data_IF_257911958903
#
_entry.id   IF_257911958903
#
_cell.length_a   1.000
_cell.length_b   1.000
_cell.length_c   1.000
_cell.angle_alpha   90.00
_cell.angle_beta   90.00
_cell.angle_gamma   90.00
#
_symmetry.space_group_name_H-M   'P 1'
#
loop_
_entity.id
_entity.type
_entity.pdbx_description
1 polymer ?
#
# COMPACT_ATOMS: atom_id res chain seq x y z
N UNK A 1 -1.65 -28.28 -23.38
CA UNK A 1 -1.03 -28.08 -22.29
C UNK A 1 -2.82 -27.75 -21.33
N UNK A 2 -2.66 -29.08 -20.61
CA UNK A 2 -4.07 -29.08 -19.91
C UNK A 2 -3.31 -27.83 -18.32
N UNK A 3 -3.83 -27.10 -18.23
CA UNK A 3 -3.56 -25.63 -16.92
C UNK A 3 -4.47 -26.51 -15.71
N UNK A 4 -5.29 -27.11 -16.30
CA UNK A 4 -6.61 -27.78 -14.97
C UNK A 4 -5.84 -28.25 -13.83
N UNK A 5 -4.89 -28.80 -14.53
CA UNK A 5 -3.98 -30.18 -13.29
C UNK A 5 -3.19 -28.95 -11.89
N UNK A 6 -2.87 -27.83 -12.36
CA UNK A 6 -2.76 -26.85 -11.53
C UNK A 6 -3.09 -26.04 -10.50
N UNK A 7 -4.81 -26.86 -10.65
CA UNK A 7 -5.57 -26.20 -9.90
C UNK A 7 -6.02 -27.46 -8.87
N UNK A 8 -6.11 -27.40 -7.75
CA UNK A 8 -6.84 -28.32 -6.93
C UNK A 8 -8.27 -28.63 -7.09
N UNK A 9 -8.87 -30.10 -6.66
CA UNK A 9 -9.83 -30.74 -7.04
C UNK A 9 -10.97 -29.87 -6.93
N UNK A 10 -11.29 -29.15 -5.66
CA UNK A 10 -12.02 -28.20 -5.08
C UNK A 10 -12.47 -26.91 -6.41
N UNK A 11 -11.31 -26.19 -6.65
CA UNK A 11 -11.66 -25.03 -7.78
C UNK A 11 -11.58 -25.53 -9.03
N UNK A 12 -11.47 -27.21 -9.82
CA UNK A 12 -11.90 -27.87 -10.72
C UNK A 12 -13.51 -28.27 -10.72
N UNK A 13 -13.27 -28.53 -9.63
CA UNK A 13 -15.64 -28.86 -9.52
C UNK A 13 -15.95 -27.67 -9.70
N UNK A 14 -15.82 -26.42 -8.98
CA UNK A 14 -16.74 -24.81 -9.81
C UNK A 14 -15.98 -24.55 -10.79
N UNK A 15 -15.07 -24.71 -11.61
CA UNK A 15 -14.77 -24.20 -12.69
C UNK A 15 -15.76 -25.60 -13.58
N UNK A 16 -15.76 -26.76 -13.22
CA UNK A 16 -16.62 -27.71 -14.06
C UNK A 16 -18.09 -27.18 -14.50
N UNK A 17 -18.67 -26.83 -13.04
CA UNK A 17 -19.84 -26.29 -12.87
C UNK A 17 -19.92 -24.99 -13.86
N UNK A 18 -19.65 -24.44 -13.06
CA UNK A 18 -19.78 -23.13 -14.51
C UNK A 18 -19.26 -23.55 -16.20
N UNK A 19 -18.57 -24.33 -16.64
CA UNK A 19 -18.48 -24.72 -17.75
C UNK A 19 -19.76 -25.50 -18.55
N UNK A 20 -19.83 -26.97 -17.28
CA UNK A 20 -21.15 -27.54 -17.93
C UNK A 20 -22.45 -26.86 -17.94
N UNK A 21 -22.92 -25.40 -17.51
CA UNK A 21 -23.93 -24.33 -17.08
C UNK A 21 -23.50 -23.58 -18.90
N UNK A 22 -22.53 -22.90 -19.20
CA UNK A 22 -22.08 -22.46 -19.84
C UNK A 22 -22.28 -23.14 -21.55
N UNK A 23 -21.87 -24.18 -21.40
CA UNK A 23 -21.97 -25.27 -22.77
C UNK A 23 -23.75 -25.59 -22.84
N UNK A 24 -24.57 -25.20 -21.91
CA UNK A 24 -25.77 -25.65 -22.21
C UNK A 24 -26.57 -24.26 -22.38
N UNK A 25 -25.99 -23.38 -22.45
CA UNK A 25 -26.02 -21.94 -22.82
C UNK A 25 -25.96 -21.51 -24.30
N UNK A 26 -24.95 -22.56 -24.72
CA UNK A 26 -23.78 -22.33 -25.77
C UNK A 26 -23.27 -20.63 -25.98
N UNK A 27 -23.01 -20.00 -24.64
CA UNK A 27 -21.67 -19.61 -23.93
C UNK A 27 -20.52 -20.22 -23.77
N UNK A 28 -19.34 -19.42 -24.35
CA UNK A 28 -18.10 -19.82 -24.61
C UNK A 28 -17.30 -18.99 -22.84
N UNK A 29 -16.97 -19.82 -22.00
CA UNK A 29 -15.67 -19.64 -20.83
C UNK A 29 -14.13 -19.77 -20.95
N UNK A 30 -13.56 -18.75 -20.61
CA UNK A 30 -12.73 -18.61 -20.70
C UNK A 30 -11.82 -18.11 -19.25
N UNK A 31 -10.97 -19.36 -18.55
CA UNK A 31 -9.97 -18.71 -17.76
C UNK A 31 -8.97 -17.61 -18.10
N UNK A 32 -8.90 -16.86 -17.52
CA UNK A 32 -7.85 -15.53 -18.31
C UNK A 32 -7.12 -15.20 -17.18
N UNK A 33 -5.84 -14.01 -17.73
CA UNK A 33 -4.94 -13.43 -16.98
C UNK A 33 -4.59 -14.18 -16.14
N UNK A 34 -3.89 -13.70 -15.08
CA UNK A 34 -3.32 -14.10 -13.70
C UNK A 34 -3.27 -15.44 -13.61
N UNK A 35 -4.18 -15.79 -13.74
CA UNK A 35 -4.59 -17.78 -13.19
C UNK A 35 -3.97 -18.40 -14.36
N UNK A 36 -4.13 -18.15 -15.54
CA UNK A 36 -3.30 -18.79 -16.69
C UNK A 36 -2.02 -18.69 -16.81
N UNK A 37 -1.34 -17.59 -16.29
CA UNK A 37 0.33 -17.34 -16.13
C UNK A 37 0.49 -18.32 -15.32
N UNK A 38 0.01 -18.22 -13.79
CA UNK A 38 0.85 -18.33 -12.60
C UNK A 38 0.54 -20.16 -12.96
N UNK A 39 -0.26 -20.35 -13.30
CA UNK A 39 -0.96 -22.08 -14.12
C UNK A 39 0.21 -22.33 -14.78
N UNK A 40 1.15 -21.60 -15.42
CA UNK A 40 2.03 -21.89 -16.43
C UNK A 40 3.54 -22.17 -16.03
N UNK A 41 3.30 -21.31 -14.70
CA UNK A 41 4.69 -20.94 -14.27
C UNK A 41 4.77 -22.32 -12.93
N UNK A 42 3.89 -22.76 -12.77
CA UNK A 42 3.81 -23.56 -11.40
C UNK A 42 3.74 -22.88 -10.18
N UNK A 43 2.98 -21.27 -10.12
CA UNK A 43 3.23 -20.60 -9.02
C UNK A 43 1.49 -21.09 -8.77
N UNK A 44 1.55 -21.05 -7.10
CA UNK A 44 0.48 -20.67 -6.59
C UNK A 44 -0.85 -19.62 -7.61
N UNK A 45 -2.16 -20.75 -7.36
CA UNK A 45 -3.54 -19.30 -8.43
C UNK A 45 -3.71 -19.09 -6.99
N UNK A 46 -3.64 -17.43 -6.93
CA UNK A 46 -4.29 -16.82 -5.99
C UNK A 46 -5.86 -16.01 -6.52
N UNK A 47 -5.79 -15.96 -7.34
CA UNK A 47 -7.42 -15.08 -7.97
C UNK A 47 -7.79 -15.73 -9.15
N UNK A 48 -9.34 -16.77 -9.53
CA UNK A 48 -9.37 -17.38 -10.58
C UNK A 48 -10.35 -16.52 -11.24
N UNK A 49 -10.09 -15.76 -12.70
CA UNK A 49 -11.10 -14.72 -13.39
C UNK A 49 -11.28 -15.83 -14.21
N UNK A 50 -12.65 -15.84 -14.85
CA UNK A 50 -13.67 -17.03 -15.77
C UNK A 50 -13.99 -15.27 -16.16
N UNK A 51 -13.49 -15.52 -17.57
CA UNK A 51 -14.26 -14.48 -18.55
C UNK A 51 -15.38 -15.55 -19.57
N UNK A 52 -16.68 -14.97 -19.71
CA UNK A 52 -17.58 -15.36 -20.51
C UNK A 52 -18.11 -14.07 -21.66
N UNK A 53 -17.53 -15.07 -23.36
CA UNK A 53 -18.88 -14.50 -24.32
C UNK A 53 -19.95 -14.27 -24.20
N UNK A 54 -20.68 -13.70 -23.54
CA UNK A 54 -22.20 -13.82 -23.08
C UNK A 54 -22.45 -12.63 -22.04
N UNK A 55 -23.48 -12.18 -21.73
CA UNK A 55 -24.33 -12.10 -20.32
C UNK A 55 -23.91 -12.85 -18.99
N UNK A 56 -23.30 -12.81 -18.26
CA UNK A 56 -22.83 -13.42 -17.02
C UNK A 56 -24.32 -13.58 -16.29
N UNK A 57 -24.97 -12.81 -16.10
CA UNK A 57 -26.38 -12.99 -15.55
C UNK A 57 -27.51 -14.10 -16.36
N UNK A 58 -27.17 -14.94 -17.15
CA UNK A 58 -27.64 -15.61 -18.04
C UNK A 58 -27.21 -17.21 -17.24
N UNK A 59 -26.42 -17.18 -16.68
CA UNK A 59 -25.35 -18.17 -15.67
C UNK A 59 -25.74 -18.10 -14.59
N UNK A 60 -25.94 -16.75 -14.12
CA UNK A 60 -25.24 -16.46 -12.15
C UNK A 60 -27.15 -17.07 -12.10
N UNK A 61 -28.15 -16.94 -12.83
CA UNK A 61 -29.36 -17.61 -12.16
C UNK A 61 -29.56 -18.79 -11.79
N UNK A 62 -29.06 -19.58 -12.42
CA UNK A 62 -28.55 -21.26 -12.50
C UNK A 62 -27.94 -21.91 -11.92
N UNK A 63 -26.53 -21.42 -11.66
CA UNK A 63 -25.35 -21.55 -10.33
C UNK A 63 -26.05 -22.22 -9.55
N UNK A 64 -26.10 -23.54 -9.28
CA UNK A 64 -26.17 -23.98 -7.92
C UNK A 64 -25.14 -24.18 -7.16
N UNK A 65 -24.85 -24.28 -5.82
CA UNK A 65 -24.01 -24.29 -4.41
C UNK A 65 -22.83 -23.20 -4.80
N UNK A 66 -23.92 -22.27 -4.54
CA UNK A 66 -22.70 -20.87 -4.41
C UNK A 66 -23.50 -20.81 -2.83
N UNK A 67 -22.56 -20.01 -2.20
CA UNK A 67 -22.54 -19.78 -0.47
C UNK A 67 -23.39 -18.51 -0.46
N UNK A 68 -22.64 -17.53 -1.75
CA UNK A 68 -22.88 -16.36 -1.78
C UNK A 68 -22.45 -15.54 -3.50
N UNK A 69 -23.37 -14.55 -3.73
CA UNK A 69 -23.18 -14.01 -5.04
C UNK A 69 -23.16 -12.51 -4.78
N UNK A 70 -22.18 -11.89 -5.33
CA UNK A 70 -22.05 -10.71 -5.54
C UNK A 70 -21.75 -10.20 -6.63
N UNK A 71 -23.24 -9.01 -7.62
CA UNK A 71 -22.72 -9.16 -8.77
C UNK A 71 -22.60 -7.22 -8.67
N UNK A 72 -21.36 -6.66 -9.62
CA UNK A 72 -20.83 -5.48 -9.70
C UNK A 72 -21.27 -5.15 -10.96
N UNK A 73 -22.83 -4.39 -10.93
CA UNK A 73 -23.43 -4.40 -12.32
C UNK A 73 -22.88 -2.97 -13.15
N UNK A 74 -22.20 -2.24 -12.09
CA UNK A 74 -20.94 -1.40 -13.20
C UNK A 74 -19.87 -1.84 -14.11
N UNK A 75 -19.49 -2.91 -13.60
CA UNK A 75 -18.01 -3.68 -13.92
C UNK A 75 -18.33 -4.56 -14.76
N UNK A 76 -19.55 -5.40 -14.61
CA UNK A 76 -20.23 -6.29 -15.21
C UNK A 76 -19.50 -7.73 -14.66
N UNK A 77 -19.17 -7.49 -13.55
CA UNK A 77 -18.11 -9.10 -12.65
C UNK A 77 -19.34 -9.24 -11.21
N UNK A 78 -19.17 -10.85 -11.52
CA UNK A 78 -19.63 -11.28 -9.85
C UNK A 78 -18.81 -11.95 -9.41
N UNK A 79 -18.79 -11.93 -8.13
CA UNK A 79 -17.88 -12.26 -7.24
C UNK A 79 -18.33 -13.93 -6.81
N UNK A 80 -18.18 -14.88 -7.30
CA UNK A 80 -19.42 -16.37 -6.84
C UNK A 80 -18.01 -17.09 -5.90
N UNK A 81 -19.25 -16.67 -4.69
CA UNK A 81 -18.03 -17.75 -3.45
C UNK A 81 -18.99 -19.14 -3.16
N UNK A 82 -18.00 -20.22 -3.52
CA UNK A 82 -18.91 -21.40 -3.58
C UNK A 82 -18.94 -22.36 -2.18
N UNK A 83 -19.46 -22.82 -2.04
CA UNK A 83 -19.73 -23.57 -0.21
C UNK A 83 -18.63 -24.49 -0.32
N UNK A 84 -17.93 -24.76 -1.27
CA UNK A 84 -16.40 -25.58 -0.88
C UNK A 84 -15.47 -24.87 -0.58
N UNK A 85 -15.68 -23.23 -0.23
CA UNK A 85 -14.92 -21.64 0.26
C UNK A 85 -13.69 -21.69 -1.12
N UNK A 86 -14.22 -21.92 -2.24
CA UNK A 86 -13.54 -21.71 -3.56
C UNK A 86 -14.51 -20.09 -4.14
N UNK A 87 -13.37 -19.26 -4.01
CA UNK A 87 -13.89 -17.61 -4.98
C UNK A 87 -13.51 -17.81 -6.62
N UNK A 88 -14.44 -17.33 -7.19
CA UNK A 88 -14.34 -16.89 -8.37
C UNK A 88 -14.99 -15.72 -8.97
N UNK A 89 -14.05 -15.09 -10.13
CA UNK A 89 -14.50 -14.12 -10.40
C UNK A 89 -15.25 -13.95 -12.10
N UNK A 90 -16.56 -14.27 -12.01
CA UNK A 90 -17.24 -14.25 -13.24
C UNK A 90 -17.40 -13.39 -14.39
N UNK A 91 -16.57 -12.77 -15.35
CA UNK A 91 -16.47 -11.47 -15.76
C UNK A 91 -16.84 -11.52 -17.28
N UNK A 92 -17.58 -9.97 -17.85
CA UNK A 92 -17.85 -10.14 -19.02
C UNK A 92 -16.84 -9.73 -20.00
N UNK A 93 -16.34 -11.01 -21.03
CA UNK A 93 -15.69 -10.43 -21.94
C UNK A 93 -16.16 -8.92 -22.60
N UNK A 94 -14.69 -8.00 -22.68
CA UNK A 94 -15.17 -6.45 -23.11
C UNK A 94 -13.95 -5.84 -23.75
N UNK A 95 -14.48 -4.72 -24.79
CA UNK A 95 -13.72 -3.88 -25.04
C UNK A 95 -13.67 -2.38 -24.47
N UNK A 96 -12.60 -1.67 -24.20
CA UNK A 96 -12.59 -0.29 -23.72
C UNK A 96 -12.29 0.33 -24.64
N UNK A 97 -12.76 1.58 -24.49
CA UNK A 97 -12.43 2.89 -25.26
C UNK A 97 -12.05 3.78 -24.60
N UNK A 98 -11.18 4.88 -24.40
CA UNK A 98 -10.24 5.70 -23.82
C UNK A 98 -10.60 6.72 -24.61
N UNK A 99 -11.82 8.11 -23.65
CA UNK A 99 -12.10 8.87 -24.92
C UNK A 99 -10.48 10.05 -25.33
N UNK A 100 -9.53 9.63 -23.89
CA UNK A 100 -8.21 10.68 -23.73
C UNK A 100 -7.38 9.67 -23.13
N UNK A 101 -6.18 10.14 -23.69
CA UNK A 101 -5.02 9.75 -22.39
C UNK A 101 -5.24 9.51 -21.10
N UNK A 102 -5.31 8.89 -20.16
CA UNK A 102 -4.90 8.67 -18.73
C UNK A 102 -6.92 8.84 -17.79
N UNK A 103 -7.71 8.98 -19.10
CA UNK A 103 -9.08 8.75 -18.55
C UNK A 103 -9.69 7.61 -18.39
N UNK A 104 -10.91 7.05 -17.56
CA UNK A 104 -11.09 5.87 -17.48
C UNK A 104 -12.10 5.27 -18.66
N UNK A 105 -11.83 4.31 -18.92
CA UNK A 105 -12.48 4.17 -20.36
C UNK A 105 -13.96 3.45 -20.19
N UNK A 106 -14.69 3.67 -21.46
CA UNK A 106 -16.23 2.63 -21.28
C UNK A 106 -15.72 1.63 -22.11
N UNK A 107 -16.98 1.24 -21.17
CA UNK A 107 -17.13 -0.53 -21.43
C UNK A 107 -18.00 -1.09 -22.39
N UNK A 108 -17.53 -2.07 -22.98
CA UNK A 108 -18.79 -2.22 -24.29
C UNK A 108 -18.27 -4.18 -24.03
N UNK A 109 -19.99 -5.04 -24.62
CA UNK A 109 -19.37 -6.03 -24.28
C UNK A 109 -18.50 -6.54 -25.65
N UNK A 110 -17.83 -7.60 -25.81
CA UNK A 110 -17.11 -7.92 -26.76
C UNK A 110 -16.57 -9.54 -27.32
N UNK A 111 -15.65 -9.64 -27.74
CA UNK A 111 -15.50 -11.44 -27.76
C UNK A 111 -14.14 -11.26 -26.35
N UNK A 112 -13.40 -12.62 -26.53
CA UNK A 112 -12.29 -13.10 -26.21
C UNK A 112 -10.84 -12.35 -26.73
N UNK A 113 -10.87 -11.95 -27.82
CA UNK A 113 -9.61 -11.42 -28.85
C UNK A 113 -9.63 -10.17 -27.92
N UNK A 114 -10.41 -9.26 -28.00
CA UNK A 114 -10.71 -7.70 -27.86
C UNK A 114 -10.45 -7.81 -26.20
N UNK A 115 -11.11 -8.68 -25.08
CA UNK A 115 -10.77 -9.04 -24.12
C UNK A 115 -9.37 -8.94 -23.52
N UNK A 116 -8.32 -9.78 -24.64
CA UNK A 116 -7.07 -9.64 -23.77
C UNK A 116 -6.20 -8.56 -24.66
N UNK A 117 -6.95 -7.82 -26.03
CA UNK A 117 -5.83 -6.66 -26.34
C UNK A 117 -5.90 -5.70 -25.45
N UNK A 118 -7.16 -5.33 -24.94
CA UNK A 118 -7.18 -4.44 -23.61
C UNK A 118 -6.60 -4.43 -22.40
N UNK A 119 -5.63 -5.56 -22.17
CA UNK A 119 -4.79 -6.07 -21.12
C UNK A 119 -3.31 -5.09 -21.01
N UNK A 120 -3.14 -5.42 -19.92
CA UNK A 120 -1.73 -4.51 -20.04
C UNK A 120 -0.69 -5.05 -20.32
N UNK A 121 -0.47 -6.03 -20.10
CA UNK A 121 0.94 -7.48 -20.76
C UNK A 121 0.63 -8.28 -21.30
N UNK A 122 1.13 -9.03 -22.32
CA UNK A 122 1.40 -10.50 -23.57
C UNK A 122 0.91 -11.05 -22.30
N UNK A 123 2.05 -11.57 -21.12
CA UNK A 123 2.20 -12.89 -20.75
C UNK A 123 0.82 -12.37 -19.64
N UNK A 124 -0.09 -11.28 -19.06
CA UNK A 124 -1.04 -11.18 -18.43
C UNK A 124 -2.26 -11.46 -19.75
N UNK A 125 -1.64 -11.62 -20.88
CA UNK A 125 -3.11 -11.75 -22.32
C UNK A 125 -3.16 -13.23 -22.93
N UNK A 126 -3.28 -13.89 -21.82
CA UNK A 126 -3.42 -15.27 -21.80
C UNK A 126 -4.89 -15.32 -21.53
N UNK A 127 -5.33 -16.41 -22.16
CA UNK A 127 -6.88 -17.34 -21.66
C UNK A 127 -6.78 -18.77 -22.31
N UNK A 128 -7.47 -19.90 -21.30
CA UNK A 128 -7.30 -21.07 -21.39
C UNK A 128 -8.80 -21.09 -21.66
N UNK A 129 -9.20 -21.92 -22.82
CA UNK A 129 -10.34 -22.46 -23.40
C UNK A 129 -10.73 -23.55 -22.34
N UNK A 130 -11.69 -23.54 -21.64
CA UNK A 130 -12.02 -24.79 -20.59
C UNK A 130 -13.08 -25.78 -21.44
N UNK A 131 -13.77 -25.41 -22.43
CA UNK A 131 -14.41 -26.36 -23.22
C UNK A 131 -13.43 -27.38 -24.22
N UNK A 132 -12.57 -26.66 -24.52
CA UNK A 132 -11.82 -27.05 -25.97
C UNK A 132 -9.87 -27.55 -24.94
N UNK A 133 -10.02 -27.29 -23.85
CA UNK A 133 -8.93 -27.39 -22.79
C UNK A 133 -7.33 -26.79 -23.90
N UNK A 134 -7.53 -25.39 -24.36
CA UNK A 134 -6.36 -25.01 -25.11
C UNK A 134 -6.39 -23.64 -24.95
N UNK A 135 -5.06 -23.66 -24.27
CA UNK A 135 -4.69 -22.05 -24.31
C UNK A 135 -4.54 -21.05 -25.41
N UNK A 136 -5.13 -19.62 -25.24
CA UNK A 136 -5.06 -18.94 -26.20
C UNK A 136 -4.44 -17.77 -25.95
N UNK A 137 -3.41 -17.55 -27.18
CA UNK A 137 -2.31 -16.85 -27.26
C UNK A 137 -1.69 -16.18 -28.51
N UNK A 138 -2.40 -15.04 -28.42
CA UNK A 138 -3.00 -13.43 -30.03
C UNK A 138 -1.60 -13.03 -30.09
N UNK A 139 -1.18 -12.72 -28.82
CA UNK A 139 0.02 -11.88 -28.40
C UNK A 139 1.38 -12.22 -28.07
N UNK A 140 1.72 -13.36 -28.18
CA UNK A 140 2.85 -14.09 -27.89
C UNK A 140 2.70 -14.58 -26.27
N UNK A 141 2.33 -14.28 -25.59
CA UNK A 141 2.30 -14.12 -23.82
C UNK A 141 3.35 -15.97 -23.68
N UNK A 142 3.54 -16.77 -24.38
CA UNK A 142 3.67 -17.80 -23.91
C UNK A 142 5.25 -17.30 -24.25
N UNK A 143 5.68 -17.38 -25.42
CA UNK A 143 7.10 -16.90 -25.73
C UNK A 143 7.78 -15.81 -24.74
N UNK A 144 6.93 -14.98 -24.02
CA UNK A 144 7.28 -13.79 -23.47
C UNK A 144 7.43 -13.95 -22.42
N UNK A 145 6.72 -15.06 -21.78
CA UNK A 145 7.02 -16.11 -20.34
C UNK A 145 8.23 -16.77 -20.50
N UNK A 146 8.61 -17.48 -21.63
CA UNK A 146 9.32 -18.72 -21.68
C UNK A 146 10.58 -17.69 -21.70
N UNK A 147 11.06 -16.21 -22.30
CA UNK A 147 11.94 -15.42 -22.32
C UNK A 147 12.07 -14.74 -21.02
N UNK A 148 11.32 -14.73 -20.21
CA UNK A 148 11.19 -13.74 -19.02
C UNK A 148 11.60 -12.37 -19.01
N UNK A 149 10.27 -11.97 -20.74
CA UNK A 149 10.66 -10.73 -20.88
C UNK A 149 8.91 -10.14 -20.24
N UNK A 150 8.85 -9.18 -19.93
CA UNK A 150 7.68 -8.23 -20.13
C UNK A 150 7.27 -7.11 -21.23
N UNK A 151 6.47 -7.59 -21.98
CA UNK A 151 5.98 -6.52 -22.75
C UNK A 151 4.79 -6.02 -22.43
N UNK A 152 4.20 -5.19 -23.32
CA UNK A 152 2.43 -4.28 -23.50
C UNK A 152 2.26 -4.91 -25.01
N UNK A 153 0.77 -4.97 -24.66
CA UNK A 153 0.23 -5.45 -26.32
C UNK A 153 0.36 -4.66 -27.06
N UNK A 154 -0.36 -3.55 -27.10
CA UNK A 154 -0.03 -2.14 -28.30
C UNK A 154 0.05 -0.85 -28.16
N UNK A 155 0.87 -0.32 -29.04
CA UNK A 155 1.23 0.99 -29.08
C UNK A 155 0.63 1.69 -28.08
N UNK A 156 0.65 3.02 -27.30
CA UNK A 156 -0.26 3.78 -26.85
C UNK A 156 -0.45 3.03 -25.28
N UNK A 157 -0.49 1.60 -25.03
CA UNK A 157 -0.83 1.16 -23.63
C UNK A 157 -0.71 2.06 -22.44
N UNK A 158 1.16 3.01 -22.58
CA UNK A 158 1.06 3.49 -21.75
C UNK A 158 0.65 4.74 -21.34
N UNK A 159 0.01 5.31 -22.33
CA UNK A 159 -0.09 6.97 -22.78
C UNK A 159 -1.92 6.58 -22.51
N UNK A 160 -2.40 5.65 -22.99
CA UNK A 160 -3.98 5.62 -22.83
C UNK A 160 -4.41 5.29 -20.89
N UNK A 161 -3.35 4.46 -20.05
CA UNK A 161 -3.26 4.10 -19.34
C UNK A 161 -1.85 4.37 -18.36
N UNK A 162 -1.28 5.24 -17.52
CA UNK A 162 -0.43 5.75 -16.84
C UNK A 162 0.15 4.68 -16.04
N UNK A 163 -1.09 4.75 -15.36
CA UNK A 163 -0.53 3.60 -14.53
C UNK A 163 0.03 2.01 -14.35
N UNK A 164 -0.19 1.66 -15.61
CA UNK A 164 0.40 0.39 -16.53
C UNK A 164 2.07 0.35 -16.50
N UNK A 165 2.86 1.47 -16.11
CA UNK A 165 3.93 1.63 -15.86
C UNK A 165 4.85 1.14 -14.73
N UNK A 166 3.87 1.77 -13.50
CA UNK A 166 4.20 1.03 -12.15
C UNK A 166 3.36 -0.52 -11.83
N UNK A 167 2.63 -0.85 -12.72
CA UNK A 167 2.14 -2.36 -12.51
C UNK A 167 3.58 -3.07 -13.94
N UNK A 168 4.34 -2.40 -14.44
CA UNK A 168 4.94 -3.23 -14.84
C UNK A 168 6.42 -3.10 -14.30
N UNK A 169 6.61 -2.44 -13.81
CA UNK A 169 7.46 -2.01 -12.46
C UNK A 169 7.30 -2.97 -11.20
N UNK A 170 6.20 -3.58 -10.63
CA UNK A 170 5.83 -4.23 -10.19
C UNK A 170 5.65 -6.56 -10.72
N UNK A 171 5.11 -6.10 -11.59
CA UNK A 171 5.39 -7.61 -12.51
C UNK A 171 7.06 -8.25 -12.64
N UNK A 172 7.74 -6.82 -13.38
CA UNK A 172 9.21 -7.46 -13.50
C UNK A 172 9.78 -7.56 -12.33
N UNK A 173 9.79 -6.81 -11.61
CA UNK A 173 10.30 -7.61 -10.30
C UNK A 173 9.46 -8.75 -9.39
N UNK A 174 8.66 -8.80 -9.29
CA UNK A 174 7.83 -10.11 -8.72
C UNK A 174 8.25 -11.08 -9.73
N UNK A 175 7.92 -11.46 -11.06
CA UNK A 175 8.79 -12.28 -11.74
C UNK A 175 10.00 -12.46 -12.31
N UNK A 176 10.75 -11.40 -11.88
CA UNK A 176 12.01 -11.46 -12.25
C UNK A 176 12.12 -11.37 -13.99
N UNK A 177 11.02 -10.73 -14.47
CA UNK A 177 11.24 -10.54 -15.98
C UNK A 177 11.93 -9.25 -16.45
N UNK A 178 12.66 -9.30 -17.31
CA UNK A 178 13.10 -8.21 -18.06
C UNK A 178 12.04 -6.92 -18.93
N UNK A 179 12.17 -5.69 -18.51
CA UNK A 179 11.33 -4.89 -19.52
C UNK A 179 11.47 -5.20 -21.01
N UNK A 180 10.89 -5.00 -21.90
CA UNK A 180 11.41 -4.92 -22.93
C UNK A 180 10.97 -3.34 -23.85
N UNK A 181 10.18 -2.90 -22.91
CA UNK A 181 9.82 -1.31 -23.14
C UNK A 181 10.72 -0.57 -22.49
N UNK A 182 11.82 -0.19 -21.57
CA UNK A 182 12.25 0.56 -21.12
C UNK A 182 12.24 1.72 -21.34
N UNK A 183 12.58 2.00 -22.56
CA UNK A 183 12.89 2.82 -23.33
C UNK A 183 12.01 3.87 -22.94
N UNK A 184 10.74 3.17 -23.53
CA UNK A 184 9.43 3.99 -24.26
C UNK A 184 8.60 4.67 -22.44
N UNK A 185 8.74 3.41 -21.74
CA UNK A 185 8.28 4.12 -20.31
C UNK A 185 9.33 5.21 -20.16
N UNK A 186 10.37 5.80 -20.29
CA UNK A 186 11.59 6.93 -20.21
C UNK A 186 10.90 7.88 -21.08
N UNK A 187 10.48 7.34 -22.01
CA UNK A 187 9.95 8.50 -22.97
C UNK A 187 8.81 8.94 -22.35
N UNK A 188 7.87 8.27 -22.18
CA UNK A 188 6.62 8.71 -21.11
C UNK A 188 6.83 9.35 -20.37
N UNK A 189 7.56 8.77 -19.14
CA UNK A 189 8.17 9.90 -17.48
C UNK A 189 8.36 11.06 -18.30
N UNK A 190 9.17 11.57 -19.70
CA UNK A 190 10.13 12.22 -19.87
C UNK A 190 8.84 13.41 -20.19
N UNK A 191 7.74 12.79 -20.92
CA UNK A 191 6.34 13.56 -21.11
C UNK A 191 5.41 14.04 -20.21
N UNK A 192 5.95 13.71 -19.16
CA UNK A 192 5.16 13.82 -17.64
C UNK A 192 3.36 12.98 -17.69
N UNK A 193 3.13 12.07 -18.66
CA UNK A 193 2.36 11.24 -18.79
C UNK A 193 1.79 11.00 -17.66
N UNK A 194 2.38 11.05 -16.08
CA UNK A 194 1.59 10.57 -15.27
C UNK A 194 0.83 11.55 -14.70
N UNK A 195 1.19 12.81 -15.01
CA UNK A 195 -0.01 13.91 -14.93
C UNK A 195 -1.11 14.25 -15.37
N UNK A 196 -1.74 13.02 -16.06
CA UNK A 196 -2.64 12.76 -17.23
C UNK A 196 -3.85 11.90 -16.22
N UNK A 197 -3.13 10.92 -15.28
CA UNK A 197 -3.75 10.48 -13.98
C UNK A 197 -4.00 11.21 -12.44
N UNK A 198 -5.22 11.02 -11.78
CA UNK A 198 -5.14 11.37 -10.79
C UNK A 198 -4.53 10.49 -9.09
N UNK A 199 -3.95 11.75 -8.02
CA UNK A 199 -2.72 11.18 -7.39
C UNK A 199 -3.43 9.87 -6.55
N UNK A 200 -5.03 9.57 -6.32
CA UNK A 200 -5.24 8.39 -5.76
C UNK A 200 -5.23 6.84 -7.02
N UNK A 201 -4.68 7.39 -8.17
CA UNK A 201 -4.81 6.03 -8.87
C UNK A 201 -3.03 5.78 -8.68
N UNK A 202 -2.25 6.75 -8.61
CA UNK A 202 -0.87 6.47 -8.62
C UNK A 202 -0.85 6.04 -6.94
N UNK A 203 -1.26 6.99 -6.14
CA UNK A 203 -0.59 6.36 -4.79
C UNK A 203 -1.26 4.57 -4.51
N UNK A 204 -2.40 4.32 -5.00
CA UNK A 204 -3.17 3.02 -5.50
C UNK A 204 -2.02 2.48 -5.88
N UNK A 205 -1.20 2.43 -6.76
CA UNK A 205 -0.40 1.76 -7.43
C UNK A 205 1.31 1.74 -6.98
N UNK A 206 1.38 2.74 -5.86
CA UNK A 206 2.50 2.89 -5.57
C UNK A 206 2.53 1.95 -3.76
N UNK A 207 0.90 2.04 -3.43
CA UNK A 207 0.72 1.19 -2.64
C UNK A 207 1.04 -0.36 -2.28
N UNK A 208 0.37 -0.61 -3.70
CA UNK A 208 0.71 -2.10 -4.23
C UNK A 208 2.34 -2.52 -4.46
N UNK A 209 2.73 -1.98 -4.87
CA UNK A 209 4.63 -1.85 -4.72
C UNK A 209 5.07 -1.99 -2.98
N UNK A 210 4.56 -1.29 -2.44
CA UNK A 210 4.70 -1.05 -1.42
C UNK A 210 4.55 -2.75 -0.65
N UNK A 211 3.03 -2.98 -0.79
CA UNK A 211 2.96 -4.59 -0.42
C UNK A 211 3.58 -5.82 -0.96
N UNK A 212 4.39 -5.41 -1.79
CA UNK A 212 4.86 -6.79 -2.64
C UNK A 212 6.63 -7.03 -1.60
N UNK A 213 6.70 -8.07 -1.38
CA UNK A 213 7.72 -8.72 -0.91
C UNK A 213 9.26 -7.80 -0.95
N UNK A 214 9.45 -8.07 -2.19
CA UNK A 214 10.61 -7.11 -2.62
C UNK A 214 10.25 -5.76 -2.84
N UNK A 215 10.21 -5.15 -1.96
CA UNK A 215 8.77 -3.42 -2.35
C UNK A 215 10.44 -2.58 -2.86
N UNK A 216 11.56 -2.84 -1.88
CA UNK A 216 12.96 -1.94 -2.17
C UNK A 216 13.10 -2.11 -3.54
N UNK A 217 13.05 -3.46 -3.66
CA UNK A 217 13.99 -3.66 -5.87
C UNK A 217 12.55 -2.96 -6.30
N UNK A 218 11.07 -3.15 -6.31
CA UNK A 218 10.39 -2.48 -6.84
C UNK A 218 10.92 -0.56 -6.75
N UNK A 219 10.61 0.21 -5.67
CA UNK A 219 11.15 1.38 -5.49
C UNK A 219 12.14 1.84 -6.43
N UNK A 220 13.53 0.99 -6.22
CA UNK A 220 14.91 1.17 -6.85
C UNK A 220 14.45 1.16 -8.77
N UNK A 221 14.05 0.01 -8.82
CA UNK A 221 13.55 0.44 -10.25
C UNK A 221 12.58 1.48 -10.70
N UNK A 222 11.59 1.97 -10.14
CA UNK A 222 10.72 3.32 -9.94
C UNK A 222 11.91 4.24 -10.18
N UNK A 223 13.25 4.18 -9.43
CA UNK A 223 13.40 5.13 -9.58
C UNK A 223 14.75 5.21 -10.83
N UNK A 224 15.12 3.87 -11.30
CA UNK A 224 16.10 3.36 -12.12
C UNK A 224 15.24 4.05 -13.98
N UNK A 225 14.12 4.00 -13.65
CA UNK A 225 13.06 4.70 -14.94
C UNK A 225 12.80 6.37 -14.52
N UNK A 226 13.57 6.77 -13.45
CA UNK A 226 13.14 8.50 -13.87
C UNK A 226 11.68 8.25 -13.11
N UNK A 227 10.59 7.64 -12.65
CA UNK A 227 9.59 8.05 -12.10
C UNK A 227 9.48 9.23 -11.38
N UNK A 228 10.25 8.58 -9.79
CA UNK A 228 10.85 9.06 -9.08
C UNK A 228 12.54 9.55 -8.47
N UNK A 229 12.73 10.30 -8.18
CA UNK A 229 14.26 9.84 -7.35
C UNK A 229 14.25 9.91 -5.22
N UNK A 230 14.86 8.94 -5.77
CA UNK A 230 15.54 8.33 -3.95
C UNK A 230 16.45 8.10 -3.64
N UNK A 231 16.55 8.61 -2.27
CA UNK A 231 18.10 8.28 -1.78
C UNK A 231 17.60 6.66 -1.67
N UNK A 232 18.66 5.65 -2.36
CA UNK A 232 18.16 4.28 -2.22
C UNK A 232 19.72 3.92 -0.94
N UNK A 233 19.81 4.94 -0.25
CA UNK A 233 20.73 4.62 1.26
C UNK A 233 19.90 4.46 2.31
N UNK A 234 18.58 5.30 2.11
CA UNK A 234 17.34 5.39 2.94
C UNK A 234 16.48 4.57 3.04
N UNK A 235 16.48 3.42 2.12
CA UNK A 235 15.85 2.25 1.61
C UNK A 235 15.86 0.91 2.23
N UNK A 236 17.02 1.51 3.20
CA UNK A 236 17.25 -0.17 4.08
C UNK A 236 16.08 -0.64 5.34
N UNK A 237 16.33 -1.66 5.75
CA UNK A 237 15.49 -2.20 6.95
C UNK A 237 16.52 -2.10 7.69
N UNK A 238 16.82 -1.49 8.86
CA UNK A 238 17.82 -1.76 9.99
C UNK A 238 16.70 -2.69 10.99
N UNK A 239 17.60 -3.36 11.39
CA UNK A 239 16.52 -4.84 12.45
C UNK A 239 16.60 -3.99 14.16
N UNK A 240 17.05 -2.85 14.23
CA UNK A 240 16.55 -1.61 15.29
C UNK A 240 15.36 -1.18 15.03
N UNK A 241 14.73 -0.86 14.14
CA UNK A 241 13.49 -0.36 13.84
C UNK A 241 12.37 -1.22 14.13
N UNK A 242 12.57 -2.09 13.97
CA UNK A 242 11.35 -2.99 14.36
C UNK A 242 10.59 -2.79 15.73
N UNK A 243 11.55 -2.57 16.91
CA UNK A 243 11.10 -2.48 18.18
C UNK A 243 10.33 -1.10 18.17
N UNK A 244 10.59 -0.15 17.49
CA UNK A 244 9.53 1.33 17.22
C UNK A 244 8.42 0.94 16.80
N UNK A 245 8.34 0.03 15.53
CA UNK A 245 7.08 0.17 14.71
C UNK A 245 6.04 -0.62 15.31
N UNK A 246 6.64 -1.80 16.24
CA UNK A 246 5.86 -2.84 17.13
C UNK A 246 5.22 -2.02 18.46
N UNK A 247 6.01 -1.04 18.85
CA UNK A 247 5.29 -0.96 20.16
C UNK A 247 4.36 0.44 19.72
N UNK A 248 4.85 0.82 18.44
CA UNK A 248 3.86 1.78 17.84
C UNK A 248 2.61 1.38 17.11
N UNK A 249 2.14 -0.22 16.67
CA UNK A 249 1.33 -0.69 16.49
C UNK A 249 1.11 -0.32 15.09
N UNK A 250 1.92 0.45 13.96
CA UNK A 250 1.82 0.15 12.53
C UNK A 250 1.96 -0.67 11.67
N UNK A 251 1.39 -0.71 10.60
CA UNK A 251 1.04 -1.42 9.68
C UNK A 251 2.54 -1.58 9.20
N UNK A 252 2.78 -3.14 8.51
CA UNK A 252 4.03 -2.95 7.74
C UNK A 252 4.40 -2.53 6.52
N UNK A 253 3.03 -2.31 5.92
CA UNK A 253 3.06 -1.43 4.59
C UNK A 253 2.91 0.51 4.90
N UNK A 254 2.39 0.59 6.13
CA UNK A 254 2.63 2.05 6.87
C UNK A 254 4.27 2.82 6.71
N UNK A 255 5.10 1.82 7.18
CA UNK A 255 6.38 1.60 7.55
C UNK A 255 6.81 2.03 6.48
N UNK A 256 6.56 0.89 5.21
CA UNK A 256 7.31 0.74 3.94
C UNK A 256 6.90 1.99 3.12
N UNK A 257 5.63 2.60 3.22
CA UNK A 257 5.52 4.19 2.91
C UNK A 257 6.18 5.12 3.37
N UNK A 258 6.06 5.23 5.14
CA UNK A 258 7.23 6.41 5.56
C UNK A 258 8.48 6.27 4.83
N UNK A 259 9.04 4.79 4.88
CA UNK A 259 10.28 4.58 4.64
C UNK A 259 10.68 5.12 2.94
N UNK A 260 9.59 4.99 2.07
CA UNK A 260 9.71 5.48 0.71
C UNK A 260 9.63 7.28 0.86
N UNK A 261 8.68 7.65 1.90
CA UNK A 261 8.82 9.18 1.86
C UNK A 261 10.43 10.00 2.60
N UNK A 262 10.74 9.02 3.70
CA UNK A 262 12.02 9.17 3.99
C UNK A 262 13.47 9.64 2.98
N UNK A 263 13.03 8.30 1.60
CA UNK A 263 13.88 8.47 0.83
C UNK A 263 13.72 9.35 -0.45
N UNK A 264 12.38 9.87 -0.35
CA UNK A 264 12.05 11.06 -1.51
C UNK A 264 12.99 12.37 -1.72
N UNK A 265 13.39 13.00 -2.69
CA UNK A 265 14.11 13.74 -3.17
C UNK A 265 13.01 14.71 -3.74
N UNK A 266 12.32 14.39 -4.64
CA UNK A 266 11.23 15.17 -5.37
C UNK A 266 9.66 15.41 -4.33
N UNK A 267 9.76 17.07 -4.10
CA UNK A 267 8.55 17.36 -3.66
C UNK A 267 7.59 16.95 -3.94
N UNK A 268 7.29 16.71 -5.64
CA UNK A 268 5.88 16.63 -6.26
C UNK A 268 5.61 15.30 -5.42
N UNK A 269 6.07 14.40 -5.21
CA UNK A 269 5.54 12.76 -4.88
C UNK A 269 5.25 12.83 -3.37
N UNK A 270 6.39 13.52 -2.59
CA UNK A 270 6.11 13.96 -1.38
C UNK A 270 4.66 14.85 -1.55
N UNK A 271 4.43 15.76 -1.76
CA UNK A 271 2.61 16.03 -2.12
C UNK A 271 1.39 14.69 -2.19
N UNK A 272 2.10 14.77 -3.16
CA UNK A 272 0.85 13.57 -3.95
C UNK A 272 0.69 12.01 -2.69
N UNK A 273 1.63 11.93 -1.74
CA UNK A 273 1.27 11.11 -0.62
C UNK A 273 0.64 11.61 0.56
N UNK A 274 1.06 12.72 0.58
CA UNK A 274 0.22 13.73 1.52
C UNK A 274 -0.93 13.59 1.27
N UNK A 275 -0.95 13.83 -0.14
CA UNK A 275 -3.00 14.62 -0.18
C UNK A 275 -3.41 13.13 -1.31
N UNK A 276 -4.14 12.06 -0.86
CA UNK A 276 -5.00 11.01 -1.66
C UNK A 276 -5.99 10.56 -0.56
N UNK A 277 -6.56 9.60 -0.86
CA UNK A 277 -8.00 9.36 -0.33
C UNK A 277 -7.77 7.39 -0.01
N UNK A 278 -6.12 7.20 -0.43
CA UNK A 278 -5.89 5.76 -0.17
C UNK A 278 -5.47 5.59 1.09
N UNK A 279 -4.47 6.36 1.61
CA UNK A 279 -3.89 6.25 2.77
C UNK A 279 -4.37 6.60 4.16
N UNK A 280 -4.01 6.08 5.27
CA UNK A 280 -4.25 6.06 6.52
C UNK A 280 -4.31 7.73 7.16
N UNK A 281 -5.22 8.46 7.80
CA UNK A 281 -5.50 9.33 7.70
C UNK A 281 -4.47 10.28 8.62
N UNK A 282 -4.09 9.30 9.48
CA UNK A 282 -2.97 9.57 11.04
C UNK A 282 -1.71 9.73 9.75
N UNK A 283 -1.28 8.87 8.72
CA UNK A 283 -0.56 8.64 8.30
C UNK A 283 0.28 9.85 7.20
N UNK A 284 -1.13 10.34 6.59
CA UNK A 284 -0.99 11.55 5.76
C UNK A 284 -0.85 12.69 6.41
N UNK A 285 -1.21 12.59 7.34
CA UNK A 285 -1.06 14.42 8.50
C UNK A 285 0.49 14.24 8.59
N UNK A 286 1.04 13.40 8.99
CA UNK A 286 2.37 13.38 9.32
C UNK A 286 3.35 13.26 8.33
N UNK A 287 2.92 13.06 7.10
CA UNK A 287 3.46 13.30 6.22
C UNK A 287 3.38 14.88 5.88
N UNK A 288 2.34 15.17 5.73
CA UNK A 288 2.22 16.60 5.26
C UNK A 288 2.61 17.79 6.09
N UNK A 289 2.72 16.91 7.45
CA UNK A 289 3.44 17.92 8.97
C UNK A 289 4.80 17.87 8.70
N UNK A 290 5.23 16.42 8.14
CA UNK A 290 6.95 16.57 8.18
C UNK A 290 7.51 17.40 7.27
N UNK A 291 6.58 17.50 5.68
CA UNK A 291 7.24 17.95 4.74
C UNK A 291 6.92 19.65 4.50
N UNK A 292 6.07 19.77 5.30
CA UNK A 292 6.52 21.58 5.88
C UNK A 292 6.91 22.04 6.98
N UNK A 293 7.36 20.99 8.26
CA UNK A 293 8.24 21.49 8.86
C UNK A 293 9.64 20.67 9.39
N UNK A 294 9.77 19.73 8.84
CA UNK A 294 10.98 18.32 9.10
C UNK A 294 12.43 19.28 9.69
N UNK A 295 12.85 20.33 8.26
CA UNK A 295 14.43 21.06 9.26
C UNK A 295 13.87 21.86 10.59
N UNK A 296 12.78 22.42 10.84
CA UNK A 296 12.61 23.15 12.17
C UNK A 296 12.54 22.60 13.05
N UNK A 297 11.88 20.96 12.91
CA UNK A 297 11.53 20.04 14.14
C UNK A 297 12.97 19.31 14.28
N UNK A 298 13.54 19.23 13.16
CA UNK A 298 15.16 18.30 13.46
C UNK A 298 15.80 19.41 14.08
N UNK A 299 16.10 20.56 13.92
CA UNK A 299 16.77 22.14 14.61
C UNK A 299 16.60 22.06 15.98
N UNK A 300 15.34 21.91 16.13
CA UNK A 300 14.75 21.78 17.89
C UNK A 300 14.74 21.27 18.28
N UNK A 301 14.72 19.94 17.99
CA UNK A 301 15.22 18.62 18.89
C UNK A 301 16.42 18.17 18.79
N UNK A 302 17.62 18.75 17.84
CA UNK A 302 19.04 18.80 18.18
C UNK A 302 19.41 19.58 19.22
N UNK A 303 18.60 21.00 19.65
CA UNK A 303 18.84 21.67 20.29
C UNK A 303 18.46 21.31 21.70
N UNK A 304 17.54 20.98 22.13
CA UNK A 304 16.79 20.39 23.36
C UNK A 304 17.89 19.54 24.08
N UNK A 305 18.14 20.11 25.46
CA UNK A 305 19.01 19.52 26.21
C UNK A 305 18.53 18.65 27.70
N UNK A 306 17.38 19.00 27.75
CA UNK A 306 16.74 18.22 28.74
C UNK A 306 15.17 17.77 28.76
N UNK A 307 14.92 16.34 29.28
CA UNK A 307 14.28 15.38 29.04
C UNK A 307 12.85 16.15 29.35
N UNK A 308 12.51 16.76 30.17
CA UNK A 308 11.19 18.03 30.34
C UNK A 308 10.67 18.27 28.67
N UNK A 309 11.61 19.51 28.30
CA UNK A 309 11.43 19.64 27.02
C UNK A 309 11.45 19.28 25.99
N UNK A 310 12.38 18.18 25.63
CA UNK A 310 12.01 16.82 25.17
C UNK A 310 10.55 16.06 25.09
N UNK A 311 10.07 15.67 26.13
CA UNK A 311 8.66 15.08 26.40
C UNK A 311 7.55 16.03 25.86
N UNK A 312 7.94 17.16 25.92
CA UNK A 312 6.66 18.14 26.25
C UNK A 312 6.79 18.37 24.07
N UNK A 313 7.50 18.30 23.48
CA UNK A 313 7.70 18.38 22.25
C UNK A 313 7.51 17.17 21.46
N UNK A 314 8.11 16.02 22.06
CA UNK A 314 7.78 14.60 21.16
C UNK A 314 6.19 14.09 21.66
N UNK A 315 5.51 14.76 22.71
CA UNK A 315 4.18 13.98 23.19
C UNK A 315 3.48 14.74 22.13
N UNK A 316 3.71 15.81 21.20
CA UNK A 316 2.81 15.93 20.30
C UNK A 316 2.55 15.13 18.89
N UNK A 317 3.66 14.60 18.67
CA UNK A 317 4.22 13.77 17.46
C UNK A 317 3.41 12.76 18.00
N UNK A 318 2.76 12.88 16.66
CA UNK A 318 2.07 10.94 16.51
C UNK A 318 3.10 9.79 16.44
N UNK A 319 2.55 9.21 16.19
CA UNK A 319 3.30 7.79 16.24
C UNK A 319 3.86 7.48 14.70
N UNK A 320 3.69 7.99 13.61
CA UNK A 320 4.59 7.61 12.11
C UNK A 320 5.49 9.55 12.39
N UNK A 321 5.48 9.99 13.13
CA UNK A 321 6.34 10.98 13.17
C UNK A 321 7.77 10.71 14.12
N UNK A 322 7.46 9.91 15.21
CA UNK A 322 8.23 9.59 15.89
C UNK A 322 9.01 8.32 15.15
N UNK A 323 8.50 7.53 14.43
CA UNK A 323 9.33 6.53 13.53
C UNK A 323 10.00 7.45 12.64
N UNK A 324 9.59 8.12 12.14
CA UNK A 324 10.14 9.11 10.77
C UNK A 324 11.60 9.53 11.38
N UNK A 325 11.42 10.46 12.53
CA UNK A 325 12.37 10.99 13.59
C UNK A 325 13.04 9.90 13.86
N UNK A 326 12.84 8.54 14.30
CA UNK A 326 14.14 7.72 14.85
C UNK A 326 14.94 7.35 13.78
N UNK A 327 14.88 7.74 12.43
CA UNK A 327 15.74 7.50 11.34
C UNK A 327 17.00 8.39 11.45
N UNK A 328 17.13 9.49 11.72
CA UNK A 328 17.67 10.80 11.81
C UNK A 328 19.09 10.00 12.69
N UNK A 329 19.70 9.65 12.54
CA UNK A 329 20.76 8.89 13.70
C UNK A 329 21.04 9.98 14.48
N UNK A 330 21.30 11.35 14.45
CA UNK A 330 21.29 13.02 15.23
C UNK A 330 20.08 12.40 16.58
N UNK A 331 19.05 11.96 16.17
CA UNK A 331 18.15 11.90 16.70
C UNK A 331 17.65 11.26 17.85
N UNK A 332 18.14 9.41 16.98
CA UNK A 332 17.92 8.12 17.50
C UNK A 332 17.52 8.08 18.45
N UNK A 333 19.04 8.49 19.46
CA UNK A 333 19.03 8.10 20.82
C UNK A 333 17.78 9.48 21.97
N UNK A 334 17.40 10.18 21.22
CA UNK A 334 16.28 11.05 21.88
C UNK A 334 15.23 11.04 22.10
N UNK A 335 14.67 10.27 20.23
CA UNK A 335 13.54 9.19 20.25
C UNK A 335 13.51 8.27 21.12
N UNK A 336 14.82 7.54 21.06
CA UNK A 336 14.26 6.38 22.07
C UNK A 336 14.54 6.12 23.54
N UNK A 337 14.88 7.45 24.17
CA UNK A 337 14.75 8.05 25.45
C UNK A 337 13.06 7.99 25.88
N UNK A 338 12.63 9.25 24.86
CA UNK A 338 11.15 9.29 24.83
C UNK A 338 10.63 7.83 24.97
N UNK A 339 10.84 7.23 23.60
CA UNK A 339 9.44 5.67 23.80
C UNK A 339 10.15 5.01 24.75
N UNK A 340 11.24 5.12 25.34
CA UNK A 340 11.24 3.93 26.10
C UNK A 340 11.41 4.63 27.85
N UNK A 341 11.77 5.68 27.87
CA UNK A 341 11.56 6.10 29.39
C UNK A 341 10.60 7.39 29.75
N UNK A 342 9.96 7.87 28.93
CA UNK A 342 9.81 9.34 29.02
C UNK A 342 7.72 9.22 28.76
N UNK A 343 7.68 8.35 27.95
CA UNK A 343 6.13 8.35 26.58
C UNK A 343 5.17 8.06 27.89
N UNK A 344 5.33 7.00 29.05
CA UNK A 344 4.77 6.35 29.93
C UNK A 344 4.99 7.16 31.50
N UNK A 345 5.54 8.29 30.93
CA UNK A 345 5.49 8.92 32.83
C UNK A 345 4.24 9.96 33.34
N UNK A 346 4.11 9.29 34.30
CA UNK A 346 2.90 9.59 35.48
C UNK A 346 3.58 11.10 36.17
N UNK A 347 2.90 11.72 36.43
CA UNK A 347 3.76 12.99 37.32
C UNK A 347 3.25 12.09 39.04
N UNK A 348 3.74 12.83 40.04
CA UNK A 348 3.69 11.64 41.12
C UNK A 348 2.89 12.55 41.96
N UNK A 349 2.56 13.98 41.71
CA UNK A 349 1.76 14.32 42.25
C UNK A 349 1.04 15.41 41.63
N UNK A 350 -0.94 15.22 42.00
CA UNK A 350 -1.91 15.84 41.38
C UNK A 350 -2.23 16.90 41.96
N UNK A 351 -3.47 17.78 41.61
CA UNK A 351 -3.70 18.96 41.71
C UNK A 351 -3.96 18.83 43.16
N UNK A 352 -5.18 17.87 43.77
CA UNK A 352 -5.46 17.35 45.25
C UNK A 352 -4.28 17.55 46.08
N UNK A 353 -3.33 17.03 45.89
CA UNK A 353 -2.17 16.59 46.39
C UNK A 353 -1.58 17.82 47.31
N UNK A 354 -1.24 19.20 45.94
CA UNK A 354 -1.04 20.27 46.23
C UNK A 354 -2.23 20.97 46.89
N UNK A 355 -3.65 21.21 46.77
CA UNK A 355 -4.46 21.90 47.50
C UNK A 355 -4.53 21.21 49.35
N UNK A 356 -3.81 20.07 49.19
CA UNK A 356 -4.14 19.60 50.68
C UNK A 356 -2.93 19.50 51.61
N UNK A 357 -1.85 20.50 50.60
CA UNK A 357 -0.50 20.99 50.56
C UNK A 357 -1.01 22.64 51.72
N UNK A 358 -2.02 22.96 51.55
CA UNK A 358 -2.38 24.56 51.90
C UNK A 358 -2.21 25.80 50.62
N UNK A 359 -1.93 25.35 49.57
CA UNK A 359 -2.05 26.24 48.06
C UNK A 359 -3.38 25.86 47.33
N UNK A 360 -4.42 27.23 47.60
CA UNK A 360 -5.49 27.61 46.85
C UNK A 360 -5.56 28.40 45.92
N UNK A 361 -4.45 28.67 45.25
CA UNK A 361 -4.35 29.74 43.97
C UNK A 361 -4.09 28.92 43.02
N UNK A 362 -5.07 28.64 41.84
CA UNK A 362 -5.03 27.92 40.56
C UNK A 362 -3.62 28.07 39.57
N UNK A 363 -3.47 29.35 39.47
CA UNK A 363 -2.35 29.63 39.00
C UNK A 363 -0.86 28.79 39.69
N UNK A 364 -0.81 29.10 40.94
CA UNK A 364 0.40 28.54 41.60
C UNK A 364 0.46 27.15 41.45
N UNK A 365 -0.97 26.71 41.79
CA UNK A 365 -0.61 25.19 41.73
C UNK A 365 -0.20 24.38 40.46
N UNK A 366 -0.81 25.47 39.26
CA UNK A 366 -0.06 25.50 37.88
C UNK A 366 1.29 25.53 37.36
N UNK A 367 1.83 25.91 38.16
CA UNK A 367 3.44 26.74 38.21
C UNK A 367 3.66 25.78 39.28
N UNK A 368 3.88 25.34 40.47
CA UNK A 368 4.07 24.31 40.92
C UNK A 368 4.19 22.34 40.22
N UNK A 369 2.99 22.20 39.92
CA UNK A 369 2.97 21.14 38.92
C UNK A 369 3.79 21.32 37.88
N UNK A 370 4.45 22.45 37.27
CA UNK A 370 4.82 22.60 35.79
C UNK A 370 6.73 22.31 36.38
N UNK A 371 6.85 22.96 37.97
CA UNK A 371 8.05 22.90 38.60
C UNK A 371 8.29 21.16 39.13
N UNK A 372 7.71 20.62 39.53
CA UNK A 372 7.59 19.47 40.04
C UNK A 372 7.87 18.29 38.62
N UNK A 373 6.77 18.59 37.61
CA UNK A 373 7.19 17.69 36.45
C UNK A 373 8.39 17.97 35.85
N UNK A 374 8.91 19.09 35.56
CA UNK A 374 10.48 19.60 35.15
C UNK A 374 11.58 19.02 35.86
N UNK A 375 11.32 18.87 37.23
CA UNK A 375 12.61 17.91 37.99
C UNK A 375 12.36 16.10 37.94
N UNK A 376 10.80 15.85 38.12
CA UNK A 376 10.83 14.29 37.88
C UNK A 376 11.46 13.99 35.96
N UNK A 377 10.77 14.70 35.04
CA UNK A 377 11.25 14.13 34.18
C UNK A 377 12.58 14.21 33.63
N UNK A 378 13.81 14.94 34.34
CA UNK A 378 14.76 15.55 33.79
C UNK A 378 15.57 14.40 35.16
N UNK A 379 15.34 14.11 36.22
CA UNK A 379 16.09 13.63 37.21
C UNK A 379 15.69 11.97 37.29
N UNK A 380 14.46 11.80 36.83
CA UNK A 380 13.65 10.82 37.31
C UNK A 380 13.49 10.22 38.57
N UNK A 381 13.78 11.44 39.69
CA UNK A 381 13.23 11.41 40.76
C UNK A 381 11.74 11.50 40.87
N UNK A 382 11.19 11.11 41.53
CA UNK A 382 9.13 10.86 42.18
C UNK A 382 9.45 11.46 43.07
N UNK A 383 8.99 13.14 43.01
CA UNK A 383 8.68 14.33 43.69
C UNK A 383 7.59 13.64 44.85
N UNK A 384 7.36 12.94 45.59
CA UNK A 384 6.38 12.50 46.94
C UNK A 384 6.05 13.72 47.45
N UNK A 385 5.20 14.13 48.49
CA UNK A 385 4.45 14.86 49.29
C UNK A 385 5.32 15.33 50.33
N UNK A 386 6.05 15.15 50.72
CA UNK A 386 7.69 14.81 51.60
C UNK A 386 8.35 16.44 50.59
N UNK A 387 8.76 15.89 49.32
CA UNK A 387 9.24 17.02 48.97
C UNK A 387 8.88 18.77 48.71
N UNK A 388 7.21 18.66 48.45
CA UNK A 388 6.36 19.65 48.36
C UNK A 388 6.74 20.26 49.99
N UNK A 389 6.52 19.57 51.13
CA UNK A 389 6.28 20.12 52.46
C UNK A 389 8.11 20.64 52.59
N UNK A 390 8.78 19.79 52.13
CA UNK A 390 10.24 20.65 52.43
C UNK A 390 10.90 21.52 51.87
N UNK A 391 10.46 21.49 50.49
CA UNK A 391 11.12 22.75 49.05
C UNK A 391 10.04 23.28 48.46
N UNK A 392 8.71 23.87 49.12
CA UNK A 392 8.12 24.68 49.23
C UNK A 392 8.61 25.89 50.93
N UNK A 393 9.64 26.29 50.40
CA UNK A 393 9.74 27.19 51.59
C UNK A 393 8.70 28.05 52.11
N UNK A 394 8.56 27.80 53.35
CA UNK A 394 7.53 28.81 54.53
C UNK A 394 6.03 28.70 53.87
N UNK A 395 5.43 28.61 55.47
CA UNK A 395 4.11 28.52 54.97
C UNK A 395 3.68 29.94 54.60
N UNK A 396 2.50 29.84 53.83
CA UNK A 396 1.70 31.16 53.86
C UNK A 396 1.58 32.15 54.54
#
# INVERSE_FOLDING_TARGET
MDILKAFTGAEVDSINSIKNLCSLKGIKPYIVGGAVRDAILGNKIKDIDICVEGDPNVILNELRNLKQCEYHSRFQTASLAFKNGVVIDLIRCRKEYYCRDGALPDVFPSHIHEDLYRRDFTVNALAYDIEEKKIIDIYGGMVDLKNKVLRKIHSGSYSEDPTRIFRAVKYAVRYNFKLKDEDEIKACIEKNVLDLVSSDRIIKEIYLLCCEDDWIRNICLCADLKIFDVDKNKLWSDSLNSSISEICGCTTVDVKILRLFYSLKDEKYAKILAKNSILNGKLRNTIDYFNKNSSEIVKSLMNIMDNCRLYILLRKIDVYGLLLLSWNYKLRYKIYNYVYNLCNYRSSLNGENIVSAGVKDGKSIGRILKLVNRVELNTGIKCGQKFLTENLGENI
#
